data_IF_748177594557
#
_entry.id   IF_748177594557
#
_cell.length_a   1.000
_cell.length_b   1.000
_cell.length_c   1.000
_cell.angle_alpha   90.00
_cell.angle_beta   90.00
_cell.angle_gamma   90.00
#
_symmetry.space_group_name_H-M   'P 1'
#
loop_
_entity.id
_entity.type
_entity.pdbx_description
1 polymer ?
#
# COMPACT_ATOMS: atom_id res chain seq x y z
N UNK A 1 -8.90 -2.48 25.35
CA UNK A 1 -8.10 -3.98 24.89
C UNK A 1 -8.62 -4.45 24.13
N UNK A 2 -7.78 -4.37 22.26
CA UNK A 2 -8.06 -5.23 21.37
C UNK A 2 -8.79 -6.42 21.71
N UNK A 3 -10.18 -7.04 21.49
CA UNK A 3 -10.93 -8.13 21.25
C UNK A 3 -9.74 -8.78 20.27
N UNK A 4 -9.07 -10.24 21.02
CA UNK A 4 -8.16 -10.99 20.31
C UNK A 4 -8.80 -12.68 20.38
N UNK A 5 -8.96 -13.03 19.56
CA UNK A 5 -9.65 -14.37 18.91
C UNK A 5 -8.37 -15.31 18.42
N UNK A 6 -7.81 -16.66 18.97
CA UNK A 6 -7.78 -17.35 18.21
C UNK A 6 -7.88 -17.91 16.87
N UNK A 7 -6.93 -18.06 15.43
CA UNK A 7 -7.40 -18.47 13.80
C UNK A 7 -7.96 -19.84 14.16
N UNK A 8 -8.22 -20.77 15.19
CA UNK A 8 -8.52 -21.78 15.30
C UNK A 8 -10.08 -21.77 16.14
N UNK A 9 -10.31 -20.70 17.18
CA UNK A 9 -11.08 -20.51 18.18
C UNK A 9 -12.58 -19.40 16.86
N UNK A 10 -11.72 -18.72 16.19
CA UNK A 10 -12.55 -18.10 15.07
C UNK A 10 -13.01 -19.16 13.88
N UNK A 11 -12.97 -19.95 13.90
CA UNK A 11 -12.96 -21.19 12.80
C UNK A 11 -14.63 -21.90 13.11
N UNK A 12 -14.20 -21.76 14.64
CA UNK A 12 -15.43 -22.32 15.73
C UNK A 12 -16.81 -21.46 15.30
N UNK A 13 -16.67 -20.11 15.80
CA UNK A 13 -17.10 -19.33 16.02
C UNK A 13 -17.89 -18.43 15.10
N UNK A 14 -17.21 -18.48 13.67
CA UNK A 14 -17.11 -17.61 12.91
C UNK A 14 -18.27 -16.50 12.56
N UNK A 15 -19.44 -16.87 12.21
CA UNK A 15 -21.01 -16.50 12.35
C UNK A 15 -21.36 -15.74 13.59
N UNK A 16 -20.87 -16.20 14.95
CA UNK A 16 -20.90 -15.20 15.70
C UNK A 16 -20.13 -14.10 15.64
N UNK A 17 -18.74 -14.24 15.54
CA UNK A 17 -17.63 -12.95 15.34
C UNK A 17 -18.16 -11.64 14.37
N UNK A 18 -18.78 -12.66 13.06
CA UNK A 18 -19.03 -11.31 12.06
C UNK A 18 -20.06 -10.77 12.86
N UNK A 19 -21.43 -11.35 13.70
CA UNK A 19 -22.46 -10.48 13.88
C UNK A 19 -21.82 -9.79 15.18
N UNK A 20 -20.85 -10.24 15.84
CA UNK A 20 -20.68 -9.18 16.93
C UNK A 20 -19.77 -7.98 16.07
N UNK A 21 -19.27 -8.19 15.34
CA UNK A 21 -18.08 -7.12 14.37
C UNK A 21 -19.34 -6.06 13.26
N UNK A 22 -20.45 -6.96 13.08
CA UNK A 22 -21.50 -5.93 12.26
C UNK A 22 -22.30 -4.87 12.96
N UNK A 23 -22.32 -5.54 14.10
CA UNK A 23 -23.35 -4.90 14.77
C UNK A 23 -23.12 -4.38 16.26
N UNK A 24 -22.14 -4.73 16.44
CA UNK A 24 -21.01 -4.45 18.14
C UNK A 24 -20.50 -3.07 17.03
N UNK A 25 -19.56 -3.14 16.39
CA UNK A 25 -18.97 -1.88 15.85
C UNK A 25 -17.59 -1.72 16.13
N UNK A 26 -17.26 -3.53 17.04
CA UNK A 26 -15.83 -3.73 17.87
C UNK A 26 -14.90 -3.99 16.97
N UNK A 27 -13.95 -3.83 16.32
CA UNK A 27 -13.05 -4.98 15.46
C UNK A 27 -12.28 -6.02 16.58
N UNK A 28 -12.41 -7.18 15.74
CA UNK A 28 -12.05 -8.19 16.42
C UNK A 28 -10.71 -8.91 15.60
N UNK A 29 -9.23 -8.63 16.27
CA UNK A 29 -7.83 -9.10 15.93
C UNK A 29 -7.81 -10.84 16.03
N UNK A 30 -7.69 -11.35 14.75
CA UNK A 30 -7.13 -12.41 14.78
C UNK A 30 -5.85 -13.03 15.44
N UNK A 31 -5.38 -13.72 15.70
CA UNK A 31 -3.85 -14.51 16.04
C UNK A 31 -3.71 -15.99 15.68
N UNK A 32 -2.53 -15.88 15.42
CA UNK A 32 -1.94 -17.41 15.63
C UNK A 32 -0.82 -17.62 16.25
N UNK A 33 -0.68 -18.87 16.62
CA UNK A 33 0.45 -18.78 17.84
C UNK A 33 0.78 -17.44 18.74
N UNK A 34 0.06 -17.37 19.15
CA UNK A 34 0.08 -15.41 19.97
C UNK A 34 0.41 -14.44 19.24
N UNK A 35 0.76 -14.57 18.11
CA UNK A 35 0.74 -13.60 16.93
C UNK A 35 -0.55 -12.77 16.00
N UNK A 36 -0.46 -11.57 16.15
CA UNK A 36 -1.59 -11.17 15.54
C UNK A 36 -1.48 -10.73 13.81
N UNK A 37 -2.28 -11.46 13.27
CA UNK A 37 -2.08 -11.84 11.53
C UNK A 37 -3.43 -10.94 11.08
N UNK A 38 -4.58 -10.83 11.38
CA UNK A 38 -5.52 -10.38 10.58
C UNK A 38 -6.69 -9.83 12.07
N UNK A 39 -7.65 -8.62 10.70
CA UNK A 39 -8.54 -8.10 11.82
C UNK A 39 -10.27 -8.54 11.16
N UNK A 40 -11.16 -8.55 11.78
CA UNK A 40 -12.22 -8.00 11.36
C UNK A 40 -12.93 -6.95 11.99
N UNK A 41 -13.51 -6.15 11.17
CA UNK A 41 -13.78 -4.99 11.12
C UNK A 41 -14.91 -4.46 10.25
N UNK A 42 -15.77 -3.61 10.81
CA UNK A 42 -17.36 -3.50 10.16
C UNK A 42 -16.96 -2.91 9.03
N UNK A 43 -18.14 -2.95 7.82
CA UNK A 43 -18.32 -2.02 7.00
C UNK A 43 -18.10 -0.68 6.92
N UNK A 44 -18.63 0.11 7.86
CA UNK A 44 -18.43 1.62 8.34
C UNK A 44 -17.47 1.97 9.00
N UNK A 45 -16.62 0.69 9.50
CA UNK A 45 -14.97 0.95 9.86
C UNK A 45 -13.97 0.76 8.54
N UNK A 46 -14.43 -0.09 7.57
CA UNK A 46 -13.78 0.17 6.44
C UNK A 46 -13.86 1.43 5.90
N UNK A 47 -15.01 2.00 5.16
CA UNK A 47 -15.30 2.58 5.02
C UNK A 47 -14.62 4.37 5.12
N UNK A 48 -14.65 4.55 7.00
CA UNK A 48 -13.75 5.52 7.55
C UNK A 48 -12.28 4.72 7.18
N UNK A 49 -11.67 3.72 6.98
CA UNK A 49 -10.60 3.60 7.07
C UNK A 49 -10.28 4.23 5.18
N UNK A 50 -10.83 3.72 4.60
CA UNK A 50 -10.35 4.15 3.24
C UNK A 50 -10.77 5.91 2.85
N UNK A 51 -11.71 6.20 3.72
CA UNK A 51 -11.84 8.01 3.38
C UNK A 51 -10.20 8.22 4.04
N UNK A 52 -9.92 8.05 4.94
CA UNK A 52 -9.26 8.38 6.09
C UNK A 52 -7.43 8.25 5.35
N UNK A 53 -7.20 6.91 4.30
CA UNK A 53 -6.41 7.05 3.42
C UNK A 53 -6.23 8.14 2.19
N UNK A 54 -7.72 8.12 1.92
CA UNK A 54 -7.77 9.57 0.46
C UNK A 54 -7.65 10.35 1.30
N UNK A 55 -8.00 10.99 2.11
CA UNK A 55 -7.26 12.12 2.65
C UNK A 55 -5.55 12.58 2.68
N UNK A 56 -5.45 11.54 3.37
CA UNK A 56 -3.93 11.44 3.70
C UNK A 56 -3.12 11.49 2.21
N UNK A 57 -3.84 10.90 1.34
CA UNK A 57 -2.86 11.08 -0.69
C UNK A 57 -3.23 12.39 -0.70
N UNK A 58 -4.20 12.79 -0.20
CA UNK A 58 -4.44 14.53 -0.95
C UNK A 58 -3.66 14.80 -0.59
N UNK A 59 -3.44 15.03 1.16
CA UNK A 59 -2.41 15.70 1.47
C UNK A 59 -1.36 15.84 1.23
N UNK A 60 -0.71 14.73 1.18
CA UNK A 60 0.21 14.49 0.77
C UNK A 60 0.97 15.07 -0.66
N UNK A 61 -0.09 14.75 -1.52
CA UNK A 61 -0.42 15.38 -3.71
C UNK A 61 -0.05 17.06 -2.83
N UNK A 62 -0.74 17.59 -1.63
CA UNK A 62 -1.21 19.30 -1.96
C UNK A 62 0.44 19.37 -1.13
N UNK A 63 1.25 18.75 -0.24
CA UNK A 63 2.50 19.33 -0.09
C UNK A 63 3.42 19.08 -1.54
N UNK A 64 3.29 17.80 -2.03
CA UNK A 64 3.92 17.47 -3.91
C UNK A 64 3.78 18.98 -3.96
N UNK A 65 2.91 19.63 -4.12
CA UNK A 65 2.54 20.67 -5.01
C UNK A 65 2.87 22.06 -4.52
N UNK A 66 3.23 21.98 -3.55
CA UNK A 66 4.10 23.14 -2.72
C UNK A 66 5.81 22.79 -2.64
N UNK A 67 5.99 21.98 -2.68
CA UNK A 67 7.49 21.61 -3.18
C UNK A 67 8.09 22.74 -3.80
N UNK A 68 9.31 23.99 -4.32
CA UNK A 68 9.49 24.65 -4.90
C UNK A 68 10.35 23.95 -5.27
N UNK A 69 9.78 23.69 -7.12
CA UNK A 69 10.74 23.22 -8.12
C UNK A 69 9.82 23.07 -9.38
N UNK A 70 10.19 22.51 -10.16
CA UNK A 70 9.41 21.82 -11.31
C UNK A 70 8.70 20.74 -10.44
N UNK A 71 6.95 21.11 -10.67
CA UNK A 71 6.04 19.85 -10.27
C UNK A 71 6.33 18.70 -10.61
N UNK A 72 6.26 18.11 -9.17
CA UNK A 72 6.68 16.81 -9.04
C UNK A 72 5.64 15.95 -10.36
N UNK A 73 4.99 16.16 -10.59
CA UNK A 73 4.23 15.20 -11.25
C UNK A 73 4.52 15.67 -12.62
N UNK A 74 5.12 16.71 -12.99
CA UNK A 74 5.68 16.80 -14.41
C UNK A 74 7.15 16.01 -14.51
N UNK A 75 7.56 15.66 -13.31
CA UNK A 75 9.20 15.01 -12.96
C UNK A 75 9.02 13.55 -13.30
N UNK A 76 7.83 13.11 -12.42
CA UNK A 76 7.25 11.77 -12.68
C UNK A 76 6.83 11.40 -14.36
N UNK A 77 5.93 12.18 -14.49
CA UNK A 77 5.39 12.02 -15.98
C UNK A 77 6.57 11.86 -17.09
N UNK A 78 7.95 12.60 -17.06
CA UNK A 78 8.91 13.08 -17.94
C UNK A 78 9.68 11.58 -17.54
N UNK A 79 9.48 11.01 -16.43
CA UNK A 79 10.54 10.06 -15.77
C UNK A 79 9.90 8.83 -16.29
N UNK A 80 8.22 8.42 -16.28
CA UNK A 80 7.35 7.50 -16.94
C UNK A 80 7.92 7.53 -18.58
N UNK A 81 7.59 8.55 -19.00
CA UNK A 81 7.83 8.28 -20.32
C UNK A 81 9.49 8.62 -20.85
N UNK A 82 10.36 8.89 -20.20
CA UNK A 82 11.70 7.94 -20.90
C UNK A 82 11.28 6.46 -20.20
N UNK A 83 11.06 6.19 -19.28
CA UNK A 83 11.16 4.89 -18.94
C UNK A 83 10.25 3.93 -20.28
N UNK A 84 9.30 4.38 -20.91
CA UNK A 84 8.65 3.69 -21.95
C UNK A 84 9.45 3.81 -22.93
N UNK A 85 10.97 4.47 -23.18
CA UNK A 85 11.43 4.28 -24.62
C UNK A 85 13.10 4.03 -24.00
N UNK A 86 13.50 4.30 -22.81
CA UNK A 86 14.12 3.94 -22.29
C UNK A 86 14.55 2.92 -20.71
N UNK A 87 14.23 1.84 -21.20
CA UNK A 87 14.05 0.64 -19.79
C UNK A 87 15.54 0.78 -19.49
N UNK A 88 15.49 0.95 -17.69
CA UNK A 88 17.18 0.55 -17.39
C UNK A 88 17.10 -0.89 -17.20
N UNK A 89 18.44 -1.50 -17.18
CA UNK A 89 18.87 -2.56 -16.65
C UNK A 89 18.05 -3.27 -15.42
N UNK A 90 16.90 -4.33 -15.64
CA UNK A 90 16.26 -4.81 -14.94
C UNK A 90 16.71 -5.11 -13.62
N UNK A 91 18.30 -5.98 -13.93
CA UNK A 91 18.86 -6.16 -12.91
C UNK A 91 19.42 -5.37 -11.88
N UNK A 92 19.57 -3.49 -11.91
CA UNK A 92 19.77 -2.99 -11.19
C UNK A 92 18.84 -2.08 -10.66
N UNK A 93 17.03 -2.30 -11.02
CA UNK A 93 16.27 -1.86 -10.75
C UNK A 93 15.57 -2.71 -9.43
N UNK A 94 15.85 -3.80 -9.87
CA UNK A 94 15.32 -5.33 -9.05
C UNK A 94 15.10 -4.73 -7.23
N UNK A 95 13.75 -5.39 -7.48
CA UNK A 95 13.67 -4.87 -5.67
C UNK A 95 13.89 -6.23 -5.10
N UNK A 96 14.49 -6.57 -3.52
CA UNK A 96 15.38 -7.74 -3.02
C UNK A 96 13.71 -8.15 -2.51
N UNK A 97 14.32 -9.73 -2.24
CA UNK A 97 12.99 -10.50 -2.24
C UNK A 97 12.67 -11.36 -3.16
N UNK A 98 11.76 -12.29 -3.04
CA UNK A 98 10.56 -13.06 -4.01
C UNK A 98 9.28 -12.17 -4.73
N UNK A 99 10.02 -11.38 -5.25
CA UNK A 99 8.78 -10.48 -6.09
C UNK A 99 8.66 -9.64 -7.45
N UNK A 100 7.81 -9.39 -8.19
CA UNK A 100 8.16 -9.33 -9.62
C UNK A 100 8.65 -7.79 -9.69
N UNK A 101 8.99 -6.97 -8.71
CA UNK A 101 9.09 -5.35 -8.75
C UNK A 101 10.44 -4.85 -8.99
N UNK A 102 10.27 -3.79 -9.39
CA UNK A 102 11.55 -3.15 -9.83
C UNK A 102 11.19 -1.74 -9.35
N UNK A 103 12.44 -0.48 -9.63
CA UNK A 103 12.21 0.71 -8.54
C UNK A 103 12.91 1.95 -8.96
N UNK A 104 12.64 2.84 -9.50
CA UNK A 104 13.42 3.88 -9.78
C UNK A 104 13.04 5.26 -8.89
N UNK A 105 14.41 6.27 -8.82
CA UNK A 105 13.71 7.21 -7.55
C UNK A 105 13.64 8.69 -8.48
N UNK A 106 12.54 9.44 -8.63
CA UNK A 106 12.70 10.50 -8.80
C UNK A 106 12.55 11.83 -7.66
N UNK A 107 13.72 12.32 -7.48
CA UNK A 107 13.72 13.47 -6.35
C UNK A 107 13.72 12.43 -5.28
N UNK A 108 12.49 12.53 -4.22
CA UNK A 108 12.11 12.08 -2.70
C UNK A 108 11.41 10.61 -2.92
N UNK A 109 10.67 10.67 -4.13
CA UNK A 109 9.56 9.89 -4.69
C UNK A 109 10.53 8.60 -5.46
N UNK A 110 9.43 7.59 -5.58
CA UNK A 110 9.94 6.11 -5.91
C UNK A 110 8.66 5.39 -7.03
N UNK A 111 9.04 5.31 -8.62
CA UNK A 111 8.18 4.43 -9.11
C UNK A 111 8.81 3.37 -9.24
N UNK A 112 7.15 2.50 -8.45
CA UNK A 112 7.36 1.21 -8.93
C UNK A 112 6.97 0.36 -9.60
N UNK A 113 7.58 -0.17 -10.81
CA UNK A 113 7.15 -0.86 -11.83
C UNK A 113 7.45 -2.32 -12.10
N UNK A 114 6.44 -3.13 -12.99
CA UNK A 114 7.01 -4.49 -13.66
C UNK A 114 7.27 -4.64 -14.65
N UNK A 115 7.91 -5.28 -14.77
CA UNK A 115 7.95 -6.11 -16.22
C UNK A 115 7.44 -7.38 -17.00
N UNK A 116 6.86 -6.89 -17.85
CA UNK A 116 5.59 -8.72 -18.52
C UNK A 116 5.97 -8.72 -19.62
N UNK A 117 6.30 -10.01 -19.84
CA UNK A 117 6.87 -10.32 -20.96
C UNK A 117 7.52 -9.12 -21.84
N UNK A 118 6.84 -8.69 -23.08
CA UNK A 118 7.61 -7.50 -24.13
C UNK A 118 7.33 -6.11 -23.34
N UNK A 119 6.01 -6.18 -22.42
CA UNK A 119 4.94 -4.78 -22.45
C UNK A 119 5.57 -4.22 -20.62
N UNK A 120 5.96 -2.58 -20.84
CA UNK A 120 6.39 -2.31 -19.33
C UNK A 120 4.61 -1.54 -18.85
N UNK A 121 4.76 -2.44 -17.82
CA UNK A 121 3.45 -2.54 -17.33
C UNK A 121 4.10 -1.68 -16.03
N UNK A 122 3.63 0.15 -16.12
CA UNK A 122 4.05 0.78 -14.70
C UNK A 122 2.94 0.80 -13.79
N UNK A 123 3.19 0.26 -12.75
CA UNK A 123 2.17 0.25 -11.66
C UNK A 123 2.78 1.54 -11.03
N UNK A 124 2.23 2.66 -10.97
CA UNK A 124 3.06 3.62 -10.32
C UNK A 124 1.98 3.13 -8.40
N UNK A 125 3.07 2.62 -8.15
CA UNK A 125 2.35 1.89 -6.47
C UNK A 125 2.24 3.14 -5.05
N UNK A 126 3.07 3.99 -5.59
CA UNK A 126 2.88 4.92 -4.30
C UNK A 126 3.77 5.95 -4.52
N UNK A 127 3.05 7.09 -4.76
CA UNK A 127 4.19 8.39 -4.09
C UNK A 127 3.94 9.05 -2.87
N UNK A 128 5.08 8.83 -2.01
CA UNK A 128 5.37 9.03 -0.70
C UNK A 128 6.92 9.09 -0.39
N UNK A 129 6.85 9.85 0.97
CA UNK A 129 8.17 10.38 1.29
C UNK A 129 9.17 9.07 1.71
N UNK A 130 10.28 9.02 1.80
CA UNK A 130 11.28 7.89 1.36
C UNK A 130 11.38 6.45 2.89
N UNK A 131 10.89 7.15 3.50
CA UNK A 131 10.43 6.58 5.30
C UNK A 131 8.92 5.84 4.91
N UNK A 132 8.04 5.81 3.91
CA UNK A 132 6.66 5.69 4.27
C UNK A 132 6.18 4.52 3.44
N UNK A 133 7.15 4.40 1.90
CA UNK A 133 7.09 3.67 0.85
C UNK A 133 7.18 2.09 1.18
N UNK A 134 7.96 1.91 2.58
CA UNK A 134 7.96 0.69 2.92
C UNK A 134 7.16 -0.29 3.57
N UNK A 135 6.15 0.15 4.69
CA UNK A 135 5.66 -0.34 5.59
C UNK A 135 4.45 -0.51 5.05
N UNK A 136 3.62 -0.45 3.50
CA UNK A 136 2.42 -1.19 2.97
C UNK A 136 2.76 -2.09 1.90
N UNK A 137 3.70 -2.87 1.98
CA UNK A 137 4.35 -3.87 1.01
C UNK A 137 4.58 -4.76 1.56
N UNK A 138 4.46 -5.30 2.78
CA UNK A 138 4.79 -6.28 3.28
C UNK A 138 3.41 -6.80 3.68
#
# INVERSE_FOLDING_TARGET
>A
MLNTVSTAEARKKLAEIVNKVAYGKEPVVLTRRGEKIAALISMEQLELLQFIEDHIDIEDARKALEEPGENISARIKRKVDDLAENLPDPTTTKMKGKNAFHRIRVGDYRIVYVIHEDRLVILVVKVGHRKDVYKSLL
#
